data_IF_139671843452
#
_entry.id   IF_139671843452
#
_cell.length_a   1.000
_cell.length_b   1.000
_cell.length_c   1.000
_cell.angle_alpha   90.00
_cell.angle_beta   90.00
_cell.angle_gamma   90.00
#
_symmetry.space_group_name_H-M   'P 1'
#
loop_
_entity.id
_entity.type
_entity.pdbx_description
1 polymer ?
#
# COMPACT_ATOMS: atom_id res chain seq x y z
N UNK A 1 14.88 17.91 15.42
CA UNK A 1 14.43 16.69 14.81
C UNK A 1 12.72 17.24 14.81
N UNK A 2 12.21 17.12 13.70
CA UNK A 2 10.81 17.56 13.49
C UNK A 2 9.96 16.45 14.16
N UNK A 3 8.69 17.52 14.56
CA UNK A 3 7.84 16.54 15.73
C UNK A 3 7.37 15.09 15.28
N UNK A 4 7.23 14.29 15.61
CA UNK A 4 7.54 12.95 15.66
C UNK A 4 5.21 12.54 15.28
N UNK A 5 5.04 13.83 16.36
CA UNK A 5 3.33 13.60 16.80
C UNK A 5 2.38 13.97 15.28
N UNK A 6 3.14 14.14 14.46
CA UNK A 6 2.82 14.57 13.19
C UNK A 6 2.61 13.37 12.55
N UNK A 7 1.32 12.62 12.59
CA UNK A 7 0.99 11.49 11.67
C UNK A 7 1.60 11.20 10.19
N UNK A 8 1.83 12.41 9.65
CA UNK A 8 2.37 12.78 8.19
C UNK A 8 4.07 12.33 8.32
N UNK A 9 4.68 12.39 9.19
CA UNK A 9 5.93 12.70 9.15
C UNK A 9 6.19 10.94 10.20
N UNK A 10 5.42 10.43 10.45
CA UNK A 10 5.46 9.37 11.22
C UNK A 10 4.77 7.79 9.77
N UNK A 11 4.13 8.52 8.73
CA UNK A 11 3.98 7.70 7.81
C UNK A 11 5.47 7.80 6.67
N UNK A 12 5.59 8.99 6.53
CA UNK A 12 6.43 9.29 5.48
C UNK A 12 7.61 8.10 6.25
N UNK A 13 8.00 8.36 7.36
CA UNK A 13 9.22 7.70 8.13
C UNK A 13 9.31 5.80 7.97
N UNK A 14 7.62 5.72 8.11
CA UNK A 14 7.60 3.55 7.87
C UNK A 14 7.89 3.67 6.84
N UNK A 15 7.46 4.64 5.23
CA UNK A 15 7.06 4.39 4.18
C UNK A 15 8.59 4.28 3.67
N UNK A 16 9.45 4.89 4.37
CA UNK A 16 10.82 5.41 3.90
C UNK A 16 11.76 3.92 4.72
N UNK A 17 11.38 3.55 5.75
CA UNK A 17 11.99 2.39 6.48
C UNK A 17 11.50 0.97 5.32
N UNK A 18 10.18 1.21 4.84
CA UNK A 18 10.11 -0.11 4.00
C UNK A 18 11.11 -0.10 2.76
N UNK A 19 11.01 0.97 2.30
CA UNK A 19 11.49 1.38 1.31
C UNK A 19 13.11 1.05 1.43
N UNK A 20 14.05 1.51 2.43
CA UNK A 20 15.28 1.36 2.95
C UNK A 20 15.45 -0.54 3.18
N UNK A 21 14.75 -0.95 3.59
CA UNK A 21 14.67 -2.24 4.28
C UNK A 21 14.91 -3.62 3.08
N UNK A 22 13.37 -3.72 2.78
CA UNK A 22 13.23 -4.06 1.37
C UNK A 22 14.08 -3.70 0.22
N UNK A 23 14.87 -2.71 -0.35
CA UNK A 23 15.60 -2.10 -1.14
C UNK A 23 17.11 -2.91 -1.06
N UNK A 24 17.37 -2.92 0.40
CA UNK A 24 18.40 -3.61 0.97
C UNK A 24 18.16 -5.07 0.99
N UNK A 25 17.67 -5.82 1.18
CA UNK A 25 17.10 -7.35 0.94
C UNK A 25 17.19 -7.15 -0.60
N UNK A 26 16.35 -6.71 -1.74
CA UNK A 26 17.04 -7.16 -2.78
C UNK A 26 18.00 -6.88 -3.31
N UNK A 27 18.49 -6.00 -3.13
CA UNK A 27 20.15 -5.65 -3.37
C UNK A 27 21.02 -7.31 -2.77
N UNK A 28 20.67 -7.05 -1.83
CA UNK A 28 21.55 -9.10 -1.43
C UNK A 28 20.74 -10.04 -1.71
N UNK A 29 19.85 -10.37 -1.94
CA UNK A 29 18.99 -11.36 -2.41
C UNK A 29 18.79 -11.61 -4.11
N UNK A 30 18.69 -10.12 -4.90
CA UNK A 30 17.96 -10.36 -5.91
C UNK A 30 19.37 -11.20 -7.17
N UNK A 31 17.82 -12.22 -7.70
CA UNK A 31 18.53 -13.13 -8.72
C UNK A 31 18.52 -12.50 -9.86
N UNK A 32 19.50 -12.45 -11.18
CA UNK A 32 19.79 -11.67 -11.88
C UNK A 32 18.43 -10.68 -12.59
N UNK A 33 17.99 -11.65 -13.14
CA UNK A 33 16.80 -11.48 -13.84
C UNK A 33 15.58 -11.05 -13.60
N UNK A 34 15.16 -10.94 -11.92
CA UNK A 34 14.42 -10.42 -11.44
C UNK A 34 14.03 -8.88 -11.56
N UNK A 35 12.95 -8.25 -11.33
CA UNK A 35 12.65 -6.75 -11.65
C UNK A 35 12.92 -6.22 -10.75
N UNK A 36 13.19 -4.38 -10.05
CA UNK A 36 13.53 -4.00 -9.22
C UNK A 36 11.97 -4.10 -8.55
N UNK A 37 12.22 -4.09 -7.14
CA UNK A 37 11.08 -4.29 -6.23
C UNK A 37 10.59 -2.48 -6.33
N UNK A 38 11.22 -1.61 -5.92
CA UNK A 38 11.14 -0.85 -6.15
C UNK A 38 11.39 -0.14 -7.33
N UNK A 39 10.66 0.72 -8.34
CA UNK A 39 10.73 1.83 -9.48
C UNK A 39 11.20 3.27 -8.66
N UNK A 40 12.31 3.99 -9.57
CA UNK A 40 12.01 5.56 -9.46
C UNK A 40 11.24 6.32 -8.14
N UNK A 41 10.95 6.50 -7.55
CA UNK A 41 10.04 6.91 -6.81
C UNK A 41 9.90 8.28 -7.08
N UNK A 42 10.36 8.96 -7.81
CA UNK A 42 10.51 10.30 -8.44
C UNK A 42 9.72 10.50 -9.57
N UNK A 43 9.93 9.53 -10.19
CA UNK A 43 8.67 9.45 -11.85
C UNK A 43 7.40 8.53 -11.57
N UNK A 44 6.97 8.66 -10.05
CA UNK A 44 5.73 8.16 -9.77
C UNK A 44 4.65 9.35 -9.96
N UNK A 45 3.97 9.36 -11.14
CA UNK A 45 3.02 10.63 -12.06
C UNK A 45 1.69 10.56 -11.83
N UNK A 46 1.26 9.10 -10.78
CA UNK A 46 -0.33 8.78 -11.21
C UNK A 46 -0.20 7.89 -10.47
N UNK A 47 -1.43 7.66 -9.26
CA UNK A 47 -1.69 6.58 -8.24
C UNK A 47 -1.69 5.30 -8.99
N UNK A 48 -1.86 5.02 -10.10
CA UNK A 48 -1.49 4.00 -11.08
C UNK A 48 -0.51 3.71 -11.44
N UNK A 49 0.18 4.50 -11.72
CA UNK A 49 1.76 4.56 -12.03
C UNK A 49 2.53 3.85 -10.41
N UNK A 50 2.46 4.81 -9.54
CA UNK A 50 2.73 4.49 -8.16
C UNK A 50 2.59 3.05 -7.84
N UNK A 51 1.44 2.39 -7.62
CA UNK A 51 1.51 0.66 -7.38
C UNK A 51 1.32 -0.25 -8.88
N UNK A 52 1.75 0.54 -9.49
CA UNK A 52 2.09 -0.44 -10.65
C UNK A 52 3.12 -0.72 -11.30
N UNK A 53 4.37 0.69 -10.96
CA UNK A 53 5.81 0.31 -11.49
C UNK A 53 6.84 0.95 -10.51
N UNK A 54 5.91 1.42 -9.74
CA UNK A 54 7.14 2.04 -8.34
C UNK A 54 6.70 1.38 -6.89
N UNK A 55 5.98 1.20 -6.72
CA UNK A 55 6.03 0.54 -5.35
C UNK A 55 5.53 -1.00 -5.19
N UNK A 56 6.74 -2.23 -4.88
CA UNK A 56 6.10 -3.37 -4.53
C UNK A 56 5.84 -4.33 -5.82
N UNK A 57 6.65 -3.81 -7.02
CA UNK A 57 6.74 -4.35 -8.30
C UNK A 57 6.45 -5.98 -8.53
N UNK A 58 7.18 -6.29 -7.68
CA UNK A 58 7.19 -8.14 -7.59
C UNK A 58 6.16 -8.79 -7.29
N UNK A 59 4.88 -7.85 -6.73
CA UNK A 59 3.44 -8.09 -6.18
C UNK A 59 2.50 -8.04 -7.53
N UNK A 60 3.18 -7.09 -8.70
CA UNK A 60 2.23 -6.87 -9.15
C UNK A 60 1.28 -8.04 -10.39
N UNK A 61 2.52 -9.19 -10.68
CA UNK A 61 2.21 -10.21 -11.28
C UNK A 61 1.63 -11.01 -10.58
N UNK A 62 1.41 -11.92 -9.37
CA UNK A 62 0.95 -12.21 -8.38
C UNK A 62 -1.06 -11.75 -8.12
N UNK A 63 -0.92 -10.42 -8.30
CA UNK A 63 -2.24 -9.39 -8.14
C UNK A 63 -2.89 -9.33 -9.26
N UNK A 64 -2.19 -9.23 -10.83
CA UNK A 64 -2.98 -9.40 -11.85
C UNK A 64 -3.38 -10.71 -12.07
N UNK A 65 -2.33 -12.10 -11.88
CA UNK A 65 -2.92 -13.14 -12.18
C UNK A 65 -4.12 -14.18 -11.23
N UNK A 66 -3.99 -13.58 -9.51
CA UNK A 66 -5.08 -14.61 -8.91
C UNK A 66 -6.42 -13.40 -8.92
N UNK A 67 -6.19 -12.39 -9.16
CA UNK A 67 -7.48 -11.33 -8.91
C UNK A 67 -7.89 -10.90 -9.77
N UNK A 68 -7.13 -10.11 -10.73
CA UNK A 68 -7.28 -9.15 -11.42
C UNK A 68 -8.17 -9.79 -12.97
N UNK A 69 -7.41 -10.63 -13.36
CA UNK A 69 -7.59 -11.13 -14.76
C UNK A 69 -8.76 -12.45 -14.31
N UNK A 70 -8.65 -13.25 -13.06
CA UNK A 70 -10.04 -13.92 -12.57
C UNK A 70 -11.36 -13.77 -12.89
N UNK A 71 -11.04 -12.40 -11.58
CA UNK A 71 -12.36 -11.27 -11.57
C UNK A 71 -12.66 -10.54 -12.96
N UNK A 72 -11.75 -10.32 -13.28
CA UNK A 72 -12.36 -9.37 -14.74
C UNK A 72 -13.18 -10.33 -15.86
N UNK A 73 -12.55 -11.84 -15.96
CA UNK A 73 -13.05 -12.11 -16.76
C UNK A 73 -14.73 -13.10 -15.71
N UNK A 74 -14.60 -13.43 -14.95
CA UNK A 74 -16.30 -13.76 -14.25
C UNK A 74 -17.22 -12.47 -14.18
N UNK A 75 -16.62 -11.17 -14.29
CA UNK A 75 -17.53 -10.08 -13.89
C UNK A 75 -18.01 -9.85 -16.03
N UNK A 76 -17.21 -9.86 -16.52
CA UNK A 76 -17.64 -10.00 -17.86
C UNK A 76 -18.62 -11.08 -18.46
N UNK A 77 -18.47 -11.91 -18.11
CA UNK A 77 -19.04 -13.65 -18.45
C UNK A 77 -20.86 -12.98 -17.88
N UNK A 78 -21.03 -11.96 -16.55
CA UNK A 78 -22.06 -11.79 -15.92
C UNK A 78 -22.74 -11.02 -17.20
N UNK A 79 -22.03 -9.88 -17.99
CA UNK A 79 -22.61 -9.44 -19.03
C UNK A 79 -22.64 -8.16 -18.19
N UNK A 80 -21.49 -7.64 -17.40
CA UNK A 80 -21.65 -6.18 -16.77
C UNK A 80 -20.23 -5.29 -17.89
N UNK A 81 -20.27 -4.40 -18.22
CA UNK A 81 -19.46 -3.27 -18.98
C UNK A 81 -18.06 -3.98 -19.14
N UNK A 82 -17.31 -3.96 -20.15
CA UNK A 82 -15.92 -4.06 -20.15
C UNK A 82 -14.89 -2.92 -19.15
N UNK A 83 -15.49 -2.10 -18.61
CA UNK A 83 -15.11 -0.87 -18.10
C UNK A 83 -15.20 -1.47 -16.42
N UNK A 84 -16.32 -1.48 -16.49
CA UNK A 84 -16.87 -1.95 -14.87
C UNK A 84 -16.49 -3.09 -14.56
N UNK A 85 -16.08 -4.36 -15.60
CA UNK A 85 -15.21 -5.42 -15.10
C UNK A 85 -13.57 -5.38 -15.00
N UNK A 86 -12.98 -4.27 -15.62
CA UNK A 86 -11.72 -3.89 -15.76
C UNK A 86 -11.37 -3.47 -14.13
N UNK A 87 -12.45 -2.04 -13.56
CA UNK A 87 -12.45 -1.57 -12.63
C UNK A 87 -12.59 -2.63 -11.21
N UNK A 88 -13.55 -3.70 -11.32
CA UNK A 88 -13.89 -4.92 -10.77
C UNK A 88 -12.41 -5.44 -10.21
N UNK A 89 -11.61 -5.89 -11.32
CA UNK A 89 -10.30 -6.90 -11.72
C UNK A 89 -9.72 -5.68 -10.44
N UNK A 90 -9.46 -4.23 -11.18
CA UNK A 90 -8.53 -4.04 -10.33
C UNK A 90 -8.82 -3.93 -8.65
N UNK A 91 -9.96 -3.46 -8.56
CA UNK A 91 -10.18 -3.30 -7.11
C UNK A 91 -9.81 -4.36 -6.42
N UNK A 92 -10.30 -5.93 -7.30
CA UNK A 92 -9.77 -6.99 -6.25
C UNK A 92 -8.38 -7.40 -6.09
N UNK A 93 -7.69 -7.02 -7.01
CA UNK A 93 -6.11 -7.32 -6.70
C UNK A 93 -5.68 -6.46 -5.61
N UNK A 94 -6.16 -5.36 -5.56
CA UNK A 94 -5.89 -4.68 -4.50
C UNK A 94 -6.99 -4.99 -2.99
N UNK A 95 -7.27 -5.50 -3.25
CA UNK A 95 -7.88 -5.92 -2.18
C UNK A 95 -7.45 -7.71 -1.68
N UNK A 96 -6.91 -8.24 -2.65
CA UNK A 96 -5.75 -9.46 -2.43
C UNK A 96 -4.87 -9.26 -1.94
N UNK A 97 -4.17 -8.12 -1.95
CA UNK A 97 -3.07 -7.19 -1.31
C UNK A 97 -3.30 -6.82 0.25
N UNK A 98 -4.52 -6.07 0.63
CA UNK A 98 -5.22 -5.80 2.14
C UNK A 98 -5.31 -7.28 2.47
N UNK A 99 -5.69 -8.59 2.41
CA UNK A 99 -6.13 -9.42 2.50
C UNK A 99 -4.62 -10.21 3.16
N UNK A 100 -3.65 -10.27 2.34
CA UNK A 100 -2.53 -10.39 2.74
C UNK A 100 -1.56 -9.57 3.89
N UNK A 101 -1.56 -8.27 3.58
CA UNK A 101 -1.13 -7.62 4.55
C UNK A 101 -1.83 -7.54 5.78
N UNK A 102 -3.27 -7.68 6.13
CA UNK A 102 -3.66 -7.83 7.04
C UNK A 102 -3.57 -9.03 8.11
N UNK A 103 -3.13 -10.56 6.89
CA UNK A 103 -3.02 -11.81 7.14
C UNK A 103 -1.25 -11.75 7.68
N UNK A 104 -0.43 -10.85 7.19
CA UNK A 104 0.90 -11.30 7.74
C UNK A 104 1.40 -9.80 9.11
N UNK A 105 0.42 -8.86 8.92
CA UNK A 105 0.44 -8.30 10.43
C UNK A 105 -0.66 -8.25 11.45
N UNK A 106 -1.37 -9.36 11.54
CA UNK A 106 -2.49 -9.74 12.24
C UNK A 106 -1.30 -10.21 13.67
N UNK A 107 -0.26 -10.60 13.90
CA UNK A 107 0.39 -10.76 15.24
C UNK A 107 1.26 -9.65 15.95
N UNK A 108 1.44 -8.68 14.85
CA UNK A 108 1.85 -7.57 15.07
C UNK A 108 0.95 -6.30 15.86
N UNK A 109 -0.28 -5.85 14.91
CA UNK A 109 -1.14 -4.81 15.35
C UNK A 109 -2.25 -5.30 15.48
N UNK A 110 -3.27 -3.87 16.35
CA UNK A 110 -4.35 -4.10 16.97
C UNK A 110 -5.49 -4.31 15.82
N UNK A 111 -6.57 -4.90 15.80
CA UNK A 111 -7.70 -5.09 15.28
C UNK A 111 -8.03 -3.85 14.12
N UNK A 112 -7.86 -2.38 14.96
CA UNK A 112 -8.26 -1.56 14.73
C UNK A 112 -7.25 -1.00 13.53
N UNK A 113 -5.98 -0.92 13.41
CA UNK A 113 -4.86 -0.98 12.95
C UNK A 113 -5.05 -2.27 11.73
N UNK A 114 -5.24 -3.11 11.92
CA UNK A 114 -5.60 -4.18 10.49
C UNK A 114 -6.55 -3.80 9.45
N UNK A 115 -7.75 -2.84 10.11
CA UNK A 115 -9.17 -2.50 10.00
C UNK A 115 -8.62 -1.68 8.58
N UNK A 116 -7.42 -0.48 9.15
CA UNK A 116 -7.57 0.79 8.43
C UNK A 116 -6.35 0.10 7.38
N UNK A 117 -5.45 -1.07 7.45
CA UNK A 117 -4.65 -1.53 6.85
C UNK A 117 -5.39 -2.10 4.73
N UNK A 118 -6.70 -2.30 5.56
CA UNK A 118 -7.48 -3.02 5.09
C UNK A 118 -8.44 -2.10 3.88
N UNK A 119 -8.65 -1.19 4.29
CA UNK A 119 -9.38 0.22 4.07
C UNK A 119 -8.08 1.01 3.04
N UNK A 120 -7.19 1.23 3.52
CA UNK A 120 -6.05 1.58 2.76
C UNK A 120 -5.43 0.91 1.32
N UNK A 121 -5.45 -0.84 1.41
CA UNK A 121 -5.39 -1.10 -0.02
C UNK A 121 -6.87 -0.82 -0.85
N UNK A 122 -8.02 -1.30 0.03
CA UNK A 122 -9.52 -1.19 -1.06
C UNK A 122 -9.31 0.13 -1.80
N UNK A 123 -9.12 1.39 -1.02
CA UNK A 123 -9.15 2.40 -0.89
C UNK A 123 -8.66 3.55 -1.95
N UNK A 124 -7.76 2.74 -1.95
CA UNK A 124 -6.13 2.68 -3.31
C UNK A 124 -6.99 2.67 -4.19
N UNK A 125 -7.05 0.94 -4.38
CA UNK A 125 -8.04 0.62 -5.72
C UNK A 125 -9.01 1.12 -6.35
N UNK A 126 -9.84 2.12 -5.88
CA UNK A 126 -10.84 2.90 -5.74
C UNK A 126 -10.54 4.18 -6.35
N UNK A 127 -9.38 4.46 -6.10
CA UNK A 127 -9.08 6.19 -6.14
C UNK A 127 -7.88 5.62 -7.56
N UNK A 128 -7.52 4.55 -7.89
CA UNK A 128 -6.99 4.49 -9.01
C UNK A 128 -7.94 4.39 -10.18
N UNK A 129 -9.19 4.03 -9.96
CA UNK A 129 -10.16 3.53 -10.49
C UNK A 129 -10.85 4.82 -11.25
N UNK A 130 -11.18 5.75 -10.41
CA UNK A 130 -11.58 7.16 -10.19
C UNK A 130 -10.82 7.88 -10.35
N UNK A 131 -9.27 7.85 -10.63
CA UNK A 131 -8.27 8.87 -11.29
C UNK A 131 -7.92 8.30 -12.84
N UNK A 132 -8.19 7.04 -13.14
CA UNK A 132 -8.34 6.60 -14.65
C UNK A 132 -9.86 6.77 -15.49
N UNK A 133 -10.60 6.78 -14.51
CA UNK A 133 -11.78 7.61 -15.13
C UNK A 133 -11.51 9.50 -15.34
N UNK A 134 -11.06 9.86 -14.38
CA UNK A 134 -11.29 10.98 -14.48
C UNK A 134 -10.26 12.18 -15.50
N UNK A 135 -9.07 11.03 -15.34
CA UNK A 135 -7.85 11.93 -15.66
C UNK A 135 -8.30 11.21 -17.44
N UNK A 136 -8.63 9.77 -17.96
CA UNK A 136 -8.11 9.98 -19.13
C UNK A 136 -7.17 9.45 -19.65
N UNK A 137 -6.44 8.57 -20.73
CA UNK A 137 -5.67 8.91 -21.48
C UNK A 137 -4.42 10.15 -21.52
N UNK A 138 -3.63 9.52 -21.38
CA UNK A 138 -2.20 10.65 -20.27
C UNK A 138 -1.49 10.89 -22.02
N UNK A 139 -2.27 10.79 -23.37
CA UNK A 139 -1.05 10.53 -24.42
C UNK A 139 -2.03 12.08 -24.98
N UNK A 140 -2.38 12.69 -24.42
CA UNK A 140 -3.17 14.13 -24.20
C UNK A 140 -2.98 15.34 -23.19
N UNK A 141 -2.35 14.67 -22.34
CA UNK A 141 -2.16 16.09 -21.04
C UNK A 141 -0.89 16.91 -21.26
N UNK A 142 -1.58 17.91 -21.32
CA UNK A 142 -0.97 18.97 -20.94
C UNK A 142 0.42 18.78 -19.43
N UNK A 143 1.41 19.94 -19.67
CA UNK A 143 2.47 19.59 -18.53
C UNK A 143 1.73 19.82 -16.81
N UNK A 144 1.23 21.10 -17.22
CA UNK A 144 0.23 21.60 -15.99
C UNK A 144 -0.63 20.39 -15.28
N UNK A 145 -1.47 19.95 -15.66
CA UNK A 145 -2.54 18.55 -15.74
C UNK A 145 -1.69 17.47 -14.92
N UNK A 146 -0.78 17.12 -15.87
CA UNK A 146 0.16 15.83 -15.58
C UNK A 146 1.07 16.37 -14.34
N UNK A 147 1.55 17.57 -13.76
CA UNK A 147 1.87 17.93 -12.26
C UNK A 147 1.08 17.96 -11.71
N UNK A 148 -0.25 18.22 -11.56
CA UNK A 148 -1.19 18.03 -10.85
C UNK A 148 -2.13 16.82 -10.34
N UNK A 149 -2.01 16.33 -11.46
CA UNK A 149 -1.98 14.69 -11.09
C UNK A 149 -0.95 13.65 -10.04
N UNK A 150 0.12 13.93 -10.31
CA UNK A 150 1.37 13.96 -9.33
C UNK A 150 0.99 14.37 -8.21
N UNK A 151 0.91 15.61 -7.91
CA UNK A 151 0.91 16.53 -6.90
C UNK A 151 -0.20 15.79 -6.27
N UNK A 152 -1.39 15.39 -6.42
CA UNK A 152 -2.52 14.56 -5.89
C UNK A 152 -2.26 13.32 -5.45
N UNK A 153 -1.85 12.44 -6.14
CA UNK A 153 -1.51 11.42 -6.41
C UNK A 153 -0.51 11.00 -4.58
N UNK A 154 0.70 12.23 -4.78
CA UNK A 154 1.29 11.61 -3.62
C UNK A 154 0.73 12.27 -2.33
N UNK A 155 -0.23 13.27 -2.23
CA UNK A 155 -1.26 13.97 -1.45
C UNK A 155 -1.98 12.88 -0.76
N UNK A 156 -2.56 12.47 -2.11
CA UNK A 156 -3.56 11.10 -1.09
C UNK A 156 -3.02 9.85 -0.78
N UNK A 157 -1.62 9.26 -1.46
CA UNK A 157 -1.01 8.42 -0.47
C UNK A 157 0.15 8.72 0.73
N UNK A 158 0.39 9.66 1.14
CA UNK A 158 1.06 9.93 2.31
C UNK A 158 0.00 10.44 3.37
N UNK A 159 -1.71 10.89 2.76
CA UNK A 159 -3.02 11.30 3.86
C UNK A 159 -2.98 9.85 4.58
N UNK A 160 -3.27 8.70 2.95
CA UNK A 160 -3.71 7.98 3.77
C UNK A 160 -2.95 7.03 4.69
N UNK A 161 -1.95 7.44 3.92
CA UNK A 161 -0.85 6.17 4.85
C UNK A 161 -0.66 6.61 6.41
N UNK A 162 -0.88 8.64 6.18
CA UNK A 162 -1.00 8.98 7.98
C UNK A 162 -2.10 8.94 8.50
N UNK A 163 -3.49 8.56 8.28
CA UNK A 163 -4.27 7.92 8.99
C UNK A 163 -4.73 6.35 9.15
N UNK A 164 -3.88 5.55 8.52
CA UNK A 164 -3.30 4.19 8.78
C UNK A 164 -2.72 4.52 10.17
N UNK A 165 -1.23 5.11 10.12
CA UNK A 165 -0.09 5.05 11.02
C UNK A 165 -0.76 5.46 12.36
N UNK A 166 -1.89 6.54 12.18
CA UNK A 166 -2.78 6.56 13.52
C UNK A 166 -3.50 6.08 14.33
N UNK A 167 -3.76 4.60 13.34
CA UNK A 167 -4.75 3.61 13.93
C UNK A 167 -3.81 2.17 14.27
N UNK A 168 -2.50 2.44 13.78
CA UNK A 168 -1.16 1.07 14.03
C UNK A 168 -1.09 1.64 15.82
N UNK A 169 -1.05 2.62 16.56
CA UNK A 169 -0.26 2.99 17.68
C UNK A 169 0.70 2.60 17.26
N UNK A 170 1.28 3.20 16.48
CA UNK A 170 3.05 3.07 16.54
C UNK A 170 3.69 3.85 17.66
N UNK A 171 4.67 3.49 18.12
CA UNK A 171 5.25 4.37 19.09
C UNK A 171 5.74 6.04 18.37
N UNK A 172 6.01 6.92 18.67
CA UNK A 172 6.30 8.14 18.73
C UNK A 172 7.97 8.44 18.04
N UNK A 173 7.85 7.49 16.99
CA UNK A 173 9.40 7.37 15.93
C UNK A 173 9.80 5.79 16.42
N UNK A 174 10.36 5.57 15.47
CA UNK A 174 11.23 4.40 15.54
C UNK A 174 12.96 4.29 16.91
N UNK A 175 12.85 5.87 17.41
CA UNK A 175 13.71 6.32 17.99
C UNK A 175 13.75 5.93 19.75
N UNK A 176 12.12 5.73 19.69
CA UNK A 176 11.83 5.46 21.38
C UNK A 176 11.97 3.63 21.27
N UNK A 177 12.09 3.04 20.19
CA UNK A 177 11.60 1.44 20.24
C UNK A 177 12.86 0.97 20.89
N UNK A 178 13.17 0.35 22.21
CA UNK A 178 13.75 -0.40 23.08
C UNK A 178 13.56 -1.91 22.63
N UNK A 179 15.13 -2.27 22.37
CA UNK A 179 15.19 -3.74 21.65
C UNK A 179 14.37 -4.51 22.53
N UNK A 180 14.55 -4.57 23.59
CA UNK A 180 13.92 -5.19 24.53
C UNK A 180 12.45 -5.48 24.57
N UNK A 181 11.44 -4.41 24.20
CA UNK A 181 10.09 -4.41 23.81
C UNK A 181 9.64 -4.92 22.71
N UNK A 182 10.99 -5.28 21.40
CA UNK A 182 10.93 -6.15 20.36
C UNK A 182 10.84 -7.18 20.97
N UNK A 183 11.13 -8.02 21.32
CA UNK A 183 11.37 -9.29 22.36
C UNK A 183 10.44 -9.60 22.87
N UNK A 184 9.94 -8.79 23.72
CA UNK A 184 8.97 -9.13 25.24
C UNK A 184 7.86 -8.65 24.70
N UNK A 185 6.97 -9.28 23.77
CA UNK A 185 5.51 -8.60 23.04
C UNK A 185 4.61 -9.39 24.34
N UNK A 186 5.07 -10.10 25.63
CA UNK A 186 4.36 -10.75 26.29
C UNK A 186 3.66 -9.69 27.48
N UNK A 187 4.59 -8.63 27.95
CA UNK A 187 3.96 -8.23 29.68
C UNK A 187 3.72 -6.93 29.37
N UNK A 188 3.40 -5.78 28.13
CA UNK A 188 2.91 -4.87 27.58
C UNK A 188 1.29 -4.50 28.96
N UNK A 189 0.97 -3.64 29.28
CA UNK A 189 -0.47 -3.43 29.98
C UNK A 189 -1.59 -3.61 28.99
N UNK A 190 -1.62 -3.54 27.66
CA UNK A 190 -2.08 -4.36 26.68
C UNK A 190 -2.17 -6.04 26.30
N UNK A 191 -2.34 -6.31 27.25
CA UNK A 191 -2.87 -7.83 27.52
C UNK A 191 -3.20 -8.27 26.71
N UNK A 192 -2.96 -9.09 25.76
CA UNK A 192 -2.92 -9.75 24.42
C UNK A 192 -3.47 -11.53 25.00
N UNK A 193 -4.82 -11.12 25.80
CA UNK A 193 -5.37 -12.24 26.30
C UNK A 193 -5.72 -13.47 25.14
N UNK A 194 -4.43 -14.43 25.00
CA UNK A 194 -4.83 -15.82 24.20
C UNK A 194 -5.97 -16.54 24.75
N UNK A 195 -7.34 -16.94 24.30
CA UNK A 195 -8.18 -17.85 24.57
C UNK A 195 -7.58 -19.24 24.23
N UNK A 196 -6.82 -19.89 24.81
CA UNK A 196 -6.15 -21.18 24.86
C UNK A 196 -7.33 -22.58 23.95
N UNK A 197 -6.93 -22.80 23.01
CA UNK A 197 -6.93 -23.95 21.89
C UNK A 197 -5.87 -24.49 21.37
#
# INVERSE_FOLDING_TARGET
>A
MLPQEHAIILALQVLLTIYILWTTLQLILRYHDSPPLFGPLYQADSLGGFWAKTWHNAFASPCTSLAYHPVRRALSRVGLPIDAARAGGLVSAFALMGAFHVYALSPLIAREGLRRVWWFFVGNGVAVVFETGLWGKESSMGRGRRRGRAVLAWALEVGFAAWVVRGCGVPEGLGGIRWGEVCDVRQGPVGIGWPGM
#
